data_IF_971385559709
#
_entry.id   IF_971385559709
#
_cell.length_a   1.000
_cell.length_b   1.000
_cell.length_c   1.000
_cell.angle_alpha   90.00
_cell.angle_beta   90.00
_cell.angle_gamma   90.00
#
_symmetry.space_group_name_H-M   'P 1'
#
loop_
_entity.id
_entity.type
_entity.pdbx_description
1 polymer ?
#
# COMPACT_ATOMS: atom_id res chain seq x y z
N UNK A 1 8.80 9.37 -24.23
CA UNK A 1 7.41 9.17 -24.39
C UNK A 1 6.88 8.23 -23.39
N UNK A 2 5.74 9.55 -22.98
CA UNK A 2 5.34 8.82 -21.34
C UNK A 2 4.68 7.39 -22.03
N UNK A 3 4.55 5.78 -21.34
CA UNK A 3 3.75 4.70 -21.68
C UNK A 3 2.78 5.00 -21.51
N UNK A 4 2.43 4.42 -22.73
CA UNK A 4 0.70 4.30 -22.58
C UNK A 4 -0.07 3.50 -21.89
N UNK A 5 -0.60 3.66 -21.05
CA UNK A 5 -0.88 3.27 -19.82
C UNK A 5 -1.97 1.90 -20.18
N UNK A 6 -2.08 1.06 -20.99
CA UNK A 6 -2.55 -0.18 -21.23
C UNK A 6 -3.25 -1.28 -19.92
N UNK A 7 -4.37 -1.15 -20.05
CA UNK A 7 -4.75 -2.49 -18.87
C UNK A 7 -4.21 -3.75 -19.00
N UNK A 8 -3.75 -5.19 -18.54
CA UNK A 8 -3.76 -6.15 -19.09
C UNK A 8 -4.16 -6.81 -19.85
N UNK A 9 -5.04 -6.31 -20.44
CA UNK A 9 -6.12 -6.69 -21.39
C UNK A 9 -6.26 -5.89 -22.89
N UNK A 10 -5.07 -4.75 -22.81
CA UNK A 10 -5.24 -4.38 -23.80
C UNK A 10 -6.15 -2.94 -24.43
N UNK A 11 -6.90 -2.35 -23.24
CA UNK A 11 -8.15 -1.80 -23.23
C UNK A 11 -7.49 -0.62 -22.80
N UNK A 12 -7.96 0.94 -23.84
CA UNK A 12 -7.23 1.78 -23.56
C UNK A 12 -7.95 2.75 -21.85
N UNK A 13 -7.08 3.33 -21.42
CA UNK A 13 -7.77 3.89 -20.15
C UNK A 13 -7.92 5.15 -20.50
N UNK A 14 -8.66 5.85 -21.30
CA UNK A 14 -8.63 6.67 -21.76
C UNK A 14 -10.01 8.03 -21.00
N UNK A 15 -10.61 7.33 -19.88
CA UNK A 15 -11.23 7.98 -19.19
C UNK A 15 -10.72 8.23 -17.49
N UNK A 16 -10.76 9.41 -17.13
CA UNK A 16 -10.19 10.01 -16.33
C UNK A 16 -11.94 10.22 -14.76
N UNK A 17 -11.36 9.82 -13.62
CA UNK A 17 -11.97 9.64 -11.86
C UNK A 17 -11.47 10.52 -11.01
N UNK A 18 -11.96 11.60 -10.95
CA UNK A 18 -11.09 12.50 -10.10
C UNK A 18 -12.06 12.56 -8.91
N UNK A 19 -11.85 12.89 -7.56
CA UNK A 19 -12.49 13.20 -6.41
C UNK A 19 -11.16 13.77 -5.66
N UNK A 20 -11.98 14.47 -4.10
CA UNK A 20 -11.47 15.38 -3.32
C UNK A 20 -10.71 14.63 -2.34
N UNK A 21 -9.27 15.07 -1.63
CA UNK A 21 -8.66 14.48 -0.20
C UNK A 21 -8.18 15.57 0.23
N UNK A 22 -8.05 15.44 1.52
CA UNK A 22 -7.41 16.23 2.14
C UNK A 22 -6.29 16.25 1.95
N UNK A 23 -5.09 16.87 3.16
CA UNK A 23 -3.68 16.72 2.64
C UNK A 23 -2.84 15.61 3.39
N UNK A 24 -3.78 14.98 4.22
CA UNK A 24 -3.55 13.99 5.29
C UNK A 24 -4.28 12.62 4.22
N UNK A 25 -5.29 12.70 3.88
CA UNK A 25 -5.50 11.73 2.99
C UNK A 25 -4.89 11.48 1.53
N UNK A 26 -3.98 12.41 1.00
CA UNK A 26 -3.52 12.08 -0.12
C UNK A 26 -2.09 11.19 0.59
N UNK A 27 -1.19 12.02 1.70
CA UNK A 27 0.06 11.40 2.28
C UNK A 27 -0.60 10.34 2.61
N UNK A 28 -1.55 9.62 3.01
CA UNK A 28 -1.91 8.03 3.15
C UNK A 28 -1.57 7.94 1.92
N UNK A 29 -2.83 8.18 0.80
CA UNK A 29 -2.38 7.30 -0.47
C UNK A 29 -0.78 7.21 -0.75
N UNK A 30 0.07 8.25 -0.94
CA UNK A 30 0.95 8.08 -1.40
C UNK A 30 1.61 7.10 -0.37
N UNK A 31 1.80 7.16 0.21
CA UNK A 31 2.31 5.91 1.40
C UNK A 31 1.74 4.48 1.18
N UNK A 32 0.58 4.45 0.88
CA UNK A 32 0.29 2.88 0.26
C UNK A 32 0.55 2.28 -0.81
N UNK A 33 0.53 3.48 -2.00
CA UNK A 33 1.03 3.63 -3.03
C UNK A 33 2.60 3.25 -3.39
N UNK A 34 3.71 3.60 -2.36
CA UNK A 34 4.66 3.39 -2.41
C UNK A 34 5.58 2.17 -2.24
N UNK A 35 4.33 1.53 -0.75
CA UNK A 35 4.55 0.49 -0.47
C UNK A 35 4.09 -0.96 -1.25
N UNK A 36 3.28 -0.81 -2.28
CA UNK A 36 2.89 -1.88 -2.94
C UNK A 36 3.55 -2.05 -4.25
N UNK A 37 4.26 -0.76 -4.44
CA UNK A 37 5.10 -0.48 -5.93
C UNK A 37 4.36 -0.38 -7.30
N UNK A 38 2.98 -0.70 -6.61
CA UNK A 38 2.59 -0.38 -7.97
C UNK A 38 2.07 1.34 -8.65
N UNK A 39 1.56 2.00 -9.85
CA UNK A 39 1.34 3.20 -10.04
C UNK A 39 0.31 3.57 -9.09
N UNK A 40 -0.43 4.61 -8.88
CA UNK A 40 -1.25 5.15 -8.19
C UNK A 40 -2.53 4.79 -8.74
N UNK A 41 -2.54 4.93 -10.10
CA UNK A 41 -3.37 4.71 -11.13
C UNK A 41 -4.20 2.94 -10.91
N UNK A 42 -2.73 2.57 -10.74
CA UNK A 42 -3.40 0.91 -10.66
C UNK A 42 -3.48 0.06 -8.96
N UNK A 43 -2.98 0.96 -8.18
CA UNK A 43 -3.53 1.06 -6.81
C UNK A 43 -4.85 1.36 -6.72
N UNK A 44 -5.07 2.80 -6.79
CA UNK A 44 -6.86 2.90 -6.90
C UNK A 44 -7.76 2.54 -7.43
N UNK A 45 -7.32 1.83 -8.59
CA UNK A 45 -8.53 0.82 -9.82
C UNK A 45 -8.28 -0.60 -8.57
N UNK A 46 -7.08 -1.17 -8.06
CA UNK A 46 -7.59 -2.12 -7.16
C UNK A 46 -8.36 -2.59 -6.70
N UNK A 47 -8.32 -1.04 -5.42
CA UNK A 47 -9.07 -0.85 -4.28
C UNK A 47 -10.27 -0.78 -4.76
N UNK A 48 -11.08 -0.39 -5.65
CA UNK A 48 -12.14 0.39 -6.11
C UNK A 48 -12.85 -0.49 -6.70
N UNK A 49 -12.14 -1.67 -7.66
CA UNK A 49 -12.97 -3.11 -7.84
C UNK A 49 -12.69 -3.83 -7.30
N UNK A 50 -12.24 -3.69 -5.69
CA UNK A 50 -12.31 -5.15 -4.65
C UNK A 50 -11.45 -5.96 -4.88
N UNK A 51 -10.47 -6.06 -5.63
CA UNK A 51 -9.77 -6.70 -6.07
C UNK A 51 -8.09 -6.97 -5.67
N UNK A 52 -7.71 -8.17 -4.36
CA UNK A 52 -7.02 -7.99 -3.83
C UNK A 52 -5.57 -7.43 -4.48
N UNK A 53 -4.66 -6.67 -3.52
CA UNK A 53 -3.59 -5.93 -3.31
C UNK A 53 -2.47 -6.81 -3.13
N UNK A 54 -2.06 -8.39 -4.38
CA UNK A 54 -1.59 -8.64 -3.98
C UNK A 54 -0.04 -8.24 -4.34
N UNK A 55 0.17 -8.06 -3.24
CA UNK A 55 2.02 -7.84 -3.11
C UNK A 55 2.88 -9.01 -3.49
N UNK A 56 3.39 -8.63 -4.36
CA UNK A 56 4.61 -9.42 -5.21
C UNK A 56 5.70 -9.30 -4.59
N UNK A 57 6.72 -10.13 -3.82
CA UNK A 57 7.77 -10.18 -3.42
C UNK A 57 9.01 -9.40 -4.49
N UNK A 58 9.53 -8.39 -3.73
CA UNK A 58 10.70 -7.64 -4.56
C UNK A 58 11.73 -7.30 -3.23
N UNK A 59 12.61 -7.12 -3.64
CA UNK A 59 14.06 -6.55 -3.12
C UNK A 59 13.61 -5.12 -2.38
N UNK A 60 12.66 -4.39 -3.25
CA UNK A 60 12.14 -3.19 -2.96
C UNK A 60 10.68 -2.68 -2.06
N UNK A 61 10.25 -3.79 -1.91
CA UNK A 61 8.85 -4.21 -1.52
C UNK A 61 9.35 -4.70 -0.16
N UNK A 62 10.56 -5.31 0.19
CA UNK A 62 11.14 -5.68 1.70
C UNK A 62 11.82 -4.58 2.25
N UNK A 63 12.10 -3.65 1.61
CA UNK A 63 12.93 -2.40 2.07
C UNK A 63 11.89 -1.30 2.55
N UNK A 64 11.21 -1.33 1.51
CA UNK A 64 10.03 -0.39 1.99
C UNK A 64 8.96 -0.76 3.35
N UNK A 65 8.95 -2.23 3.55
CA UNK A 65 8.20 -3.08 4.45
C UNK A 65 9.13 -3.09 5.95
N UNK A 66 10.33 -2.85 5.66
CA UNK A 66 11.56 -2.73 6.75
C UNK A 66 11.44 -1.00 7.26
N UNK A 67 11.38 -0.42 6.37
CA UNK A 67 11.79 1.02 6.95
C UNK A 67 9.97 1.48 7.16
N UNK A 68 8.68 1.12 6.94
CA UNK A 68 7.51 1.65 7.47
C UNK A 68 7.50 0.84 8.89
N UNK A 69 8.04 -0.46 8.97
CA UNK A 69 8.27 -1.12 10.56
C UNK A 69 8.63 -0.27 11.29
N UNK A 70 10.17 0.69 10.50
CA UNK A 70 11.02 1.30 12.01
C UNK A 70 9.87 2.44 12.47
N UNK A 71 9.05 3.07 11.05
CA UNK A 71 8.64 4.17 11.78
C UNK A 71 7.47 3.99 12.43
N UNK A 72 6.78 3.11 12.26
CA UNK A 72 5.59 1.98 13.24
C UNK A 72 6.10 2.05 14.67
N UNK A 73 7.65 1.30 14.75
CA UNK A 73 8.34 1.49 15.95
C UNK A 73 8.59 2.54 17.06
N UNK A 74 9.38 3.47 15.86
CA UNK A 74 9.27 4.61 16.98
C UNK A 74 8.47 5.39 17.39
N UNK A 75 6.93 5.50 16.52
CA UNK A 75 6.01 5.90 16.88
C UNK A 75 5.42 5.27 18.25
N UNK A 76 5.12 4.17 18.00
CA UNK A 76 4.86 3.29 19.05
C UNK A 76 5.99 3.60 20.58
N UNK A 77 7.64 4.00 20.18
CA UNK A 77 8.56 3.86 21.63
C UNK A 77 7.96 5.81 22.18
N UNK A 78 7.50 6.19 21.32
CA UNK A 78 6.64 7.68 21.47
C UNK A 78 5.46 7.50 22.53
N UNK A 79 4.56 6.78 22.10
CA UNK A 79 3.23 6.83 22.96
C UNK A 79 4.09 6.24 24.31
N UNK A 80 3.89 7.26 25.28
CA UNK A 80 4.21 7.26 26.84
C UNK A 80 2.85 6.31 27.88
N UNK A 81 2.97 5.43 28.85
CA UNK A 81 2.57 4.56 29.01
C UNK A 81 0.97 5.20 29.47
N UNK A 82 -0.19 5.22 29.13
CA UNK A 82 -1.04 6.23 28.79
C UNK A 82 -2.37 6.94 28.17
N UNK A 83 -1.22 7.12 27.09
CA UNK A 83 -1.81 7.64 25.34
C UNK A 83 -2.71 6.51 24.61
N UNK A 84 -3.71 6.85 24.30
CA UNK A 84 -4.03 5.68 23.36
C UNK A 84 -3.18 5.98 21.72
N UNK A 85 -3.40 4.37 21.05
CA UNK A 85 -2.65 4.11 19.67
C UNK A 85 -3.31 5.25 18.69
N UNK A 86 -3.29 5.85 18.38
CA UNK A 86 -3.77 6.47 16.92
C UNK A 86 -4.59 5.36 15.75
N UNK A 87 -5.98 5.36 15.74
CA UNK A 87 -6.06 4.94 14.58
C UNK A 87 -5.50 4.57 13.35
N UNK A 88 -5.02 5.76 12.98
CA UNK A 88 -4.18 5.57 11.46
C UNK A 88 -3.23 5.45 12.08
N UNK A 89 -1.90 5.03 13.06
CA UNK A 89 -1.07 4.01 13.43
C UNK A 89 -1.81 2.50 13.48
N UNK A 90 -2.87 2.14 13.63
CA UNK A 90 -3.50 1.13 13.96
C UNK A 90 -3.86 0.53 12.36
N UNK A 91 -4.30 1.43 11.36
CA UNK A 91 -4.39 1.05 10.11
C UNK A 91 -2.99 1.01 8.78
N UNK A 92 -2.39 1.55 9.52
CA UNK A 92 -0.95 0.78 9.25
C UNK A 92 -0.54 0.16 9.23
N UNK A 93 -0.68 -0.66 10.58
CA UNK A 93 -0.12 -2.29 11.29
C UNK A 93 -0.90 -3.00 10.44
N UNK A 94 -2.85 -2.41 10.25
CA UNK A 94 -3.51 -3.72 9.74
C UNK A 94 -2.81 -3.98 8.15
N UNK A 95 -2.50 -2.70 7.31
CA UNK A 95 -2.12 -3.12 6.11
C UNK A 95 -0.32 -3.69 5.81
N UNK A 96 0.16 -3.44 6.69
CA UNK A 96 1.43 -3.87 7.02
C UNK A 96 1.37 -5.80 7.33
N UNK A 97 0.20 -5.96 8.23
CA UNK A 97 -0.13 -7.80 8.36
C UNK A 97 -0.41 -8.10 7.51
N UNK A 98 -1.51 -7.09 6.53
CA UNK A 98 -2.35 -7.91 4.98
C UNK A 98 -1.60 -8.48 4.30
N UNK A 99 -0.11 -7.49 4.07
CA UNK A 99 0.86 -7.40 2.87
C UNK A 99 1.47 -8.52 3.19
N UNK A 100 2.26 -8.79 4.72
CA UNK A 100 3.54 -9.66 4.71
C UNK A 100 2.78 -11.03 5.02
N UNK A 101 1.09 -11.62 5.16
CA UNK A 101 -0.04 -12.44 4.82
C UNK A 101 0.37 -12.84 3.44
N UNK A 102 0.36 -11.99 2.67
CA UNK A 102 -0.35 -11.76 1.48
C UNK A 102 1.46 -12.72 0.91
N UNK A 103 2.54 -12.14 1.40
CA UNK A 103 4.12 -12.54 0.66
C UNK A 103 4.08 -13.89 1.62
N UNK A 104 3.73 -13.96 2.37
CA UNK A 104 3.84 -15.67 2.96
C UNK A 104 3.09 -16.69 2.29
N UNK A 105 1.71 -16.44 1.63
CA UNK A 105 0.89 -17.58 0.64
C UNK A 105 1.67 -17.80 -0.68
N UNK A 106 2.52 -16.70 -0.86
CA UNK A 106 3.09 -16.58 -2.13
C UNK A 106 4.44 -18.04 -2.28
N UNK A 107 4.96 -17.72 -0.73
CA UNK A 107 5.68 -18.78 -0.41
C UNK A 107 5.12 -20.26 -0.60
N UNK A 108 4.29 -20.34 0.29
CA UNK A 108 3.22 -21.58 0.33
C UNK A 108 3.43 -22.26 -1.07
N UNK A 109 2.58 -21.64 -1.82
CA UNK A 109 2.24 -22.30 -3.48
C UNK A 109 3.57 -22.65 -4.24
N UNK A 110 4.52 -21.36 -3.89
CA UNK A 110 5.76 -21.99 -4.58
C UNK A 110 6.63 -23.19 -4.77
N UNK A 111 5.82 -24.30 -3.71
CA UNK A 111 6.24 -25.69 -3.37
C UNK A 111 5.63 -26.82 -4.43
#
# INVERSE_FOLDING_TARGET
>A
MSKKNYDNLNRWRNKTVAFRVSAEEDLQLETLVKLTGLTKQDYIIRRLLERDVVVQGNPKVYKALRDQLSAVLDELRRIEAGQGVNDELLDIIKMITTIMKGMQEDFAYDR
#
